data_IF_369796627675
#
_entry.id   IF_369796627675
#
_cell.length_a   1.000
_cell.length_b   1.000
_cell.length_c   1.000
_cell.angle_alpha   90.00
_cell.angle_beta   90.00
_cell.angle_gamma   90.00
#
_symmetry.space_group_name_H-M   'P 1'
#
loop_
_entity.id
_entity.type
_entity.pdbx_description
1 polymer ?
#
# COMPACT_ATOMS: atom_id res chain seq x y z
N UNK A 1 15.64 -24.77 -24.54
CA UNK A 1 14.87 -25.23 -24.16
C UNK A 1 14.98 -24.58 -22.63
N UNK A 2 13.92 -23.13 -22.27
CA UNK A 2 14.98 -22.66 -21.20
C UNK A 2 14.58 -23.14 -19.90
N UNK A 3 15.86 -23.22 -19.33
CA UNK A 3 15.46 -23.74 -17.80
C UNK A 3 14.76 -22.55 -17.10
N UNK A 4 13.72 -22.99 -16.21
CA UNK A 4 12.98 -22.50 -15.83
C UNK A 4 13.32 -23.41 -14.44
N UNK A 5 14.49 -22.24 -14.14
CA UNK A 5 14.70 -22.22 -12.60
C UNK A 5 13.59 -21.72 -11.51
N UNK A 6 12.78 -22.50 -11.14
CA UNK A 6 11.92 -22.25 -10.33
C UNK A 6 12.15 -21.36 -9.14
N UNK A 7 12.14 -20.05 -9.05
CA UNK A 7 12.40 -19.30 -7.88
C UNK A 7 12.45 -19.97 -6.92
N UNK A 8 13.16 -20.14 -5.49
CA UNK A 8 12.97 -20.24 -3.97
C UNK A 8 12.19 -19.72 -3.49
N UNK A 9 11.14 -20.38 -2.46
CA UNK A 9 9.86 -19.68 -2.00
C UNK A 9 10.40 -18.23 -1.40
N UNK A 10 11.94 -18.11 -0.68
CA UNK A 10 12.08 -16.82 -0.40
C UNK A 10 11.82 -16.14 -0.92
N UNK A 11 12.94 -16.17 -2.18
CA UNK A 11 13.43 -15.28 -3.60
C UNK A 11 11.68 -14.41 -3.90
N UNK A 12 11.10 -15.70 -4.30
CA UNK A 12 9.13 -14.74 -4.09
C UNK A 12 8.79 -14.24 -3.33
N UNK A 13 9.04 -14.48 -2.15
CA UNK A 13 8.53 -13.37 -0.89
C UNK A 13 9.31 -12.41 -1.01
N UNK A 14 10.52 -12.59 -0.84
CA UNK A 14 11.36 -11.14 -1.38
C UNK A 14 11.05 -10.04 -2.61
N UNK A 15 10.58 -10.88 -3.95
CA UNK A 15 9.86 -10.29 -4.52
C UNK A 15 8.49 -9.23 -4.36
N UNK A 16 7.32 -10.14 -3.88
CA UNK A 16 6.11 -9.49 -3.87
C UNK A 16 6.70 -8.60 -2.40
N UNK A 17 7.10 -8.68 -1.19
CA UNK A 17 7.56 -7.44 -0.52
C UNK A 17 7.80 -6.40 -1.18
N UNK A 18 9.15 -7.03 -2.07
CA UNK A 18 9.41 -5.16 -2.68
C UNK A 18 8.13 -4.63 -3.34
N UNK A 19 7.32 -5.25 -4.22
CA UNK A 19 6.17 -5.02 -4.93
C UNK A 19 4.98 -3.95 -3.65
N UNK A 20 5.07 -4.75 -2.51
CA UNK A 20 4.22 -4.30 -1.30
C UNK A 20 4.45 -3.15 -1.19
N UNK A 21 5.79 -2.88 -0.70
CA UNK A 21 6.60 -1.76 -0.37
C UNK A 21 6.25 -0.53 -1.58
N UNK A 22 6.19 -0.48 -2.54
CA UNK A 22 6.09 0.36 -3.55
C UNK A 22 5.02 0.90 -3.99
N UNK A 23 3.73 -0.59 -3.37
CA UNK A 23 2.16 -0.28 -3.12
C UNK A 23 2.62 0.86 -2.31
N UNK A 24 2.70 0.98 -0.80
CA UNK A 24 2.71 1.50 -0.35
C UNK A 24 3.21 2.66 -0.09
N UNK A 25 4.26 3.01 -1.08
CA UNK A 25 4.39 4.43 -1.12
C UNK A 25 3.67 5.23 -1.97
N UNK A 26 3.24 4.42 -2.55
CA UNK A 26 2.02 5.44 -3.84
C UNK A 26 0.73 5.41 -2.71
N UNK A 27 0.09 4.38 -2.06
CA UNK A 27 -0.92 4.78 -0.98
C UNK A 27 -1.27 5.99 -0.18
N UNK A 28 0.58 6.00 -0.05
CA UNK A 28 0.91 7.42 1.40
C UNK A 28 0.71 8.66 0.66
N UNK A 29 1.16 8.41 -1.11
CA UNK A 29 1.36 9.42 -2.36
C UNK A 29 -0.76 10.25 -2.24
N UNK A 30 -1.41 9.16 -2.27
CA UNK A 30 -2.96 8.92 -2.59
C UNK A 30 -3.37 9.30 -1.66
N UNK A 31 -3.04 9.81 -0.32
CA UNK A 31 -3.64 9.87 1.08
C UNK A 31 -3.27 11.52 0.81
N UNK A 32 -2.12 11.27 0.93
CA UNK A 32 -1.51 13.10 0.96
C UNK A 32 -2.55 14.11 -0.46
N UNK A 33 -2.63 12.98 -1.87
CA UNK A 33 -3.79 13.92 -2.83
C UNK A 33 -4.76 13.94 -2.32
N UNK A 34 -5.56 12.98 -1.63
CA UNK A 34 -7.17 13.24 -1.24
C UNK A 34 -7.04 14.27 0.07
N UNK A 35 -6.01 14.39 0.78
CA UNK A 35 -5.93 15.07 1.91
C UNK A 35 -6.62 16.21 1.14
N UNK A 36 -5.62 16.79 0.09
CA UNK A 36 -5.70 18.31 -0.37
C UNK A 36 -7.10 18.28 -1.29
N UNK A 37 -7.59 17.76 -1.74
CA UNK A 37 -9.00 17.53 -2.46
C UNK A 37 -9.72 17.40 -1.26
N UNK A 38 -9.78 16.96 -0.39
CA UNK A 38 -10.80 17.34 0.58
C UNK A 38 -10.63 18.52 1.29
N UNK A 39 -9.78 19.41 1.65
CA UNK A 39 -9.59 20.59 2.13
C UNK A 39 -10.43 21.38 0.83
N UNK A 40 -10.04 21.20 -0.01
CA UNK A 40 -10.29 22.43 -1.52
C UNK A 40 -11.94 21.87 -1.57
N UNK A 41 -12.61 21.01 -1.25
CA UNK A 41 -14.05 21.00 -1.50
C UNK A 41 -14.81 21.22 0.06
N UNK A 42 -13.74 20.93 1.55
CA UNK A 42 -14.61 20.76 2.59
C UNK A 42 -14.55 22.41 3.10
N UNK A 43 -13.31 22.65 2.85
CA UNK A 43 -13.22 24.66 3.36
C UNK A 43 -12.60 25.85 2.73
N UNK A 44 -12.03 25.04 1.39
CA UNK A 44 -11.65 25.97 -0.05
C UNK A 44 -12.71 26.76 -0.44
N UNK A 45 -12.50 26.84 -1.81
CA UNK A 45 -13.23 27.94 -2.80
C UNK A 45 -14.01 26.96 -3.63
N UNK A 46 -14.36 25.73 -3.76
CA UNK A 46 -14.97 25.22 -4.19
C UNK A 46 -16.43 24.51 -3.48
N UNK A 47 -16.04 24.34 -2.06
CA UNK A 47 -17.24 24.29 -0.94
C UNK A 47 -18.19 23.61 -1.69
N UNK A 48 -18.01 22.00 -1.69
CA UNK A 48 -18.80 21.40 -2.01
C UNK A 48 -19.19 20.04 -0.88
N UNK A 49 -20.11 20.09 -0.05
CA UNK A 49 -19.98 19.11 1.08
C UNK A 49 -20.11 17.68 0.80
N UNK A 50 -21.32 17.11 -0.77
CA UNK A 50 -21.36 15.87 -1.55
C UNK A 50 -20.17 15.42 -1.75
N UNK A 51 -19.10 16.54 -2.71
CA UNK A 51 -17.93 15.67 -2.87
C UNK A 51 -16.71 15.98 -1.91
N UNK A 52 -16.91 16.44 -0.86
CA UNK A 52 -16.05 16.42 0.24
C UNK A 52 -16.41 14.96 1.00
N UNK A 53 -17.65 14.99 0.87
CA UNK A 53 -18.08 13.62 1.90
C UNK A 53 -17.12 12.13 0.95
N UNK A 54 -17.70 12.76 -0.21
CA UNK A 54 -16.65 11.24 -1.50
C UNK A 54 -15.12 10.77 -1.19
N UNK A 55 -14.71 12.42 -1.18
CA UNK A 55 -13.33 12.22 -1.16
C UNK A 55 -12.71 11.59 0.29
N UNK A 56 -13.52 11.95 1.25
CA UNK A 56 -13.39 11.60 2.67
C UNK A 56 -13.12 10.40 3.01
N UNK A 57 -14.50 9.59 1.77
CA UNK A 57 -14.43 8.25 1.63
C UNK A 57 -13.41 7.50 1.30
N UNK A 58 -13.21 8.26 -0.01
CA UNK A 58 -12.05 7.20 -0.62
C UNK A 58 -10.46 7.68 0.44
N UNK A 59 -10.30 8.79 1.03
CA UNK A 59 -9.11 9.43 1.46
C UNK A 59 -9.46 7.95 2.95
N UNK A 60 -10.58 7.71 3.52
CA UNK A 60 -10.21 6.62 4.86
C UNK A 60 -10.02 5.04 4.34
N UNK A 61 -10.71 4.84 2.90
CA UNK A 61 -10.32 3.54 2.75
C UNK A 61 -8.58 3.65 1.65
N UNK A 62 -8.09 4.77 1.47
CA UNK A 62 -6.67 4.66 1.11
C UNK A 62 -5.74 4.43 2.32
N UNK A 63 -5.86 5.35 3.54
CA UNK A 63 -5.50 5.20 4.57
C UNK A 63 -6.00 3.65 5.33
N UNK A 64 -7.21 2.72 5.63
CA UNK A 64 -7.02 1.68 5.37
C UNK A 64 -6.01 0.91 4.75
N UNK A 65 -5.91 0.37 3.44
CA UNK A 65 -5.22 -0.06 2.41
C UNK A 65 -3.72 0.40 3.00
N UNK A 66 -3.13 1.49 3.62
CA UNK A 66 -2.29 1.88 3.77
C UNK A 66 -1.40 0.87 4.91
N UNK A 67 -2.32 1.12 5.81
CA UNK A 67 -2.24 0.73 7.17
C UNK A 67 -2.27 -0.78 7.03
N UNK A 68 -2.91 -1.71 6.02
CA UNK A 68 -2.95 -2.89 5.73
C UNK A 68 -1.57 -3.76 4.68
N UNK A 69 -1.08 -2.61 4.04
CA UNK A 69 0.26 -2.83 3.44
C UNK A 69 1.68 -3.10 4.27
N UNK A 70 1.73 -2.22 5.28
CA UNK A 70 2.16 -2.08 6.54
C UNK A 70 2.39 -3.42 6.93
N UNK A 71 1.27 -3.36 7.76
CA UNK A 71 0.78 -5.13 8.39
C UNK A 71 1.48 -6.41 7.29
N UNK A 72 1.06 -6.31 6.07
CA UNK A 72 1.20 -7.49 5.61
C UNK A 72 2.95 -7.39 4.73
N UNK A 73 3.24 -6.30 4.64
CA UNK A 73 5.03 -6.15 4.18
C UNK A 73 5.57 -6.81 5.82
N UNK A 74 5.51 -6.61 7.08
CA UNK A 74 5.95 -6.80 7.92
C UNK A 74 5.65 -8.74 7.70
N UNK A 75 4.46 -9.28 8.10
CA UNK A 75 4.26 -10.39 7.69
C UNK A 75 5.10 -11.09 6.85
N UNK A 76 5.87 -10.67 5.58
CA UNK A 76 5.96 -11.16 4.45
C UNK A 76 7.77 -11.69 4.62
N UNK A 77 8.27 -10.08 5.55
CA UNK A 77 9.78 -10.37 5.63
C UNK A 77 9.41 -11.24 7.06
N UNK A 78 8.75 -11.49 8.10
CA UNK A 78 9.06 -12.59 8.86
C UNK A 78 9.07 -13.84 8.47
N UNK A 79 8.18 -14.39 7.81
CA UNK A 79 8.04 -15.41 7.59
C UNK A 79 9.37 -15.63 6.43
N UNK A 80 10.30 -14.68 5.50
CA UNK A 80 11.10 -14.55 4.66
C UNK A 80 12.66 -15.02 5.19
N UNK A 81 12.25 -14.16 6.57
CA UNK A 81 13.53 -14.71 7.66
C UNK A 81 13.57 -16.26 8.58
N UNK A 82 12.08 -16.43 8.46
CA UNK A 82 12.01 -17.90 9.10
C UNK A 82 12.59 -18.66 8.15
N UNK A 83 12.24 -18.65 7.29
CA UNK A 83 12.70 -19.94 6.03
C UNK A 83 14.14 -19.85 6.05
N UNK A 84 14.50 -18.37 5.27
CA UNK A 84 16.43 -18.44 5.84
C UNK A 84 16.82 -18.50 7.26
N UNK A 85 16.69 -18.70 8.19
CA UNK A 85 17.25 -19.04 9.33
C UNK A 85 16.98 -20.52 9.41
N UNK A 86 15.95 -21.42 9.02
CA UNK A 86 16.08 -22.75 8.96
C UNK A 86 16.66 -23.45 7.78
N UNK A 87 17.05 -23.12 6.78
CA UNK A 87 17.96 -23.78 5.92
C UNK A 87 19.16 -23.85 5.91
#
# INVERSE_FOLDING_TARGET
>A
MSDNESKSQTEHLRDVTSQLKEMRHYAQSNTETLSAQWLAFDQGEYKDAGFAEKINQLLTQQGGLLDELDTAIQDFEIEANRIENEA
#
